data_IF_264726493979
#
_entry.id   IF_264726493979
#
_cell.length_a   1.000
_cell.length_b   1.000
_cell.length_c   1.000
_cell.angle_alpha   90.00
_cell.angle_beta   90.00
_cell.angle_gamma   90.00
#
_symmetry.space_group_name_H-M   'P 1'
#
loop_
_entity.id
_entity.type
_entity.pdbx_description
1 polymer ?
#
# COMPACT_ATOMS: atom_id res chain seq x y z
N UNK A 1 -62.82 -67.11 -32.75
CA UNK A 1 -61.86 -66.47 -32.92
C UNK A 1 -61.90 -64.63 -33.29
N UNK A 2 -61.64 -64.30 -32.44
CA UNK A 2 -61.60 -62.57 -32.56
C UNK A 2 -61.42 -61.74 -31.37
N UNK A 3 -61.41 -62.08 -29.94
CA UNK A 3 -61.79 -61.29 -28.45
C UNK A 3 -59.96 -61.82 -27.88
N UNK A 4 -59.03 -62.76 -28.40
CA UNK A 4 -58.04 -62.51 -27.68
C UNK A 4 -56.66 -61.82 -28.25
N UNK A 5 -56.94 -60.93 -29.23
CA UNK A 5 -55.66 -60.23 -29.83
C UNK A 5 -55.56 -58.80 -28.96
N UNK A 6 -56.75 -58.33 -28.15
CA UNK A 6 -57.16 -56.84 -27.62
C UNK A 6 -56.13 -56.55 -26.55
N UNK A 7 -56.40 -58.04 -25.62
CA UNK A 7 -55.92 -57.41 -24.17
C UNK A 7 -54.25 -57.26 -24.06
N UNK A 8 -53.88 -58.05 -25.11
CA UNK A 8 -52.17 -57.92 -24.77
C UNK A 8 -51.33 -56.63 -25.45
N UNK A 9 -52.00 -56.06 -25.95
CA UNK A 9 -51.62 -54.89 -26.23
C UNK A 9 -51.90 -53.24 -25.57
N UNK A 10 -52.34 -53.46 -25.02
CA UNK A 10 -52.58 -52.75 -23.98
C UNK A 10 -51.94 -52.59 -22.91
N UNK A 11 -51.19 -53.40 -22.52
CA UNK A 11 -50.11 -53.60 -21.48
C UNK A 11 -48.37 -53.17 -21.42
N UNK A 12 -48.42 -52.38 -22.74
CA UNK A 12 -46.87 -52.84 -23.48
C UNK A 12 -46.43 -51.06 -23.84
N UNK A 13 -47.85 -50.33 -23.86
CA UNK A 13 -47.44 -48.71 -23.89
C UNK A 13 -47.66 -47.80 -22.51
N UNK A 14 -47.05 -48.73 -21.50
CA UNK A 14 -47.18 -48.00 -20.25
C UNK A 14 -45.79 -48.33 -19.32
N UNK A 15 -44.90 -48.89 -19.91
CA UNK A 15 -44.00 -48.89 -19.07
C UNK A 15 -42.89 -47.46 -19.90
N UNK A 16 -43.90 -46.58 -19.37
CA UNK A 16 -42.94 -45.40 -19.26
C UNK A 16 -42.57 -45.76 -17.86
N UNK A 17 -40.83 -45.83 -18.17
CA UNK A 17 -40.02 -45.46 -17.13
C UNK A 17 -40.37 -44.45 -15.68
N UNK A 18 -41.11 -45.16 -15.06
CA UNK A 18 -40.60 -44.28 -13.78
C UNK A 18 -39.54 -44.29 -12.87
N UNK A 19 -38.86 -43.63 -13.52
CA UNK A 19 -37.70 -42.80 -13.24
C UNK A 19 -38.54 -42.06 -12.18
N UNK A 20 -38.08 -42.21 -10.59
CA UNK A 20 -38.52 -41.35 -9.48
C UNK A 20 -37.99 -40.50 -9.61
N UNK A 21 -38.42 -39.62 -10.43
CA UNK A 21 -37.92 -38.19 -10.75
C UNK A 21 -37.96 -37.74 -9.25
N UNK A 22 -36.70 -37.41 -9.23
CA UNK A 22 -36.32 -36.39 -7.79
C UNK A 22 -35.94 -35.50 -8.25
N UNK A 23 -37.01 -34.43 -8.67
CA UNK A 23 -36.66 -33.49 -9.66
C UNK A 23 -35.65 -32.06 -8.25
N UNK A 24 -36.21 -32.21 -7.37
CA UNK A 24 -35.83 -31.28 -6.14
C UNK A 24 -34.30 -31.39 -5.67
N UNK A 25 -34.00 -33.15 -5.89
CA UNK A 25 -32.63 -33.80 -5.19
C UNK A 25 -31.66 -33.09 -6.47
N UNK A 26 -32.40 -32.96 -8.26
CA UNK A 26 -31.53 -32.61 -9.25
C UNK A 26 -31.37 -31.38 -9.15
N UNK A 27 -32.25 -30.17 -8.64
CA UNK A 27 -32.00 -28.70 -8.33
C UNK A 27 -30.53 -28.89 -7.45
N UNK A 28 -30.85 -29.58 -6.54
CA UNK A 28 -29.67 -29.62 -6.05
C UNK A 28 -27.93 -29.18 -6.17
N UNK A 29 -28.03 -29.97 -7.58
CA UNK A 29 -26.85 -30.25 -8.63
C UNK A 29 -26.54 -29.04 -9.14
N UNK A 30 -27.54 -28.80 -9.70
CA UNK A 30 -28.25 -27.17 -10.42
C UNK A 30 -27.65 -25.90 -10.19
N UNK A 31 -28.40 -25.88 -8.69
CA UNK A 31 -27.86 -24.73 -7.88
C UNK A 31 -26.21 -24.94 -7.47
N UNK A 32 -25.40 -25.83 -7.15
CA UNK A 32 -23.98 -26.29 -6.98
C UNK A 32 -23.22 -25.92 -8.22
N UNK A 33 -23.72 -26.37 -9.43
CA UNK A 33 -23.22 -25.57 -10.48
C UNK A 33 -23.46 -24.21 -10.90
N UNK A 34 -24.47 -23.29 -10.39
CA UNK A 34 -24.70 -22.14 -10.58
C UNK A 34 -23.65 -21.59 -9.50
N UNK A 35 -23.43 -22.21 -8.43
CA UNK A 35 -22.12 -21.17 -7.37
C UNK A 35 -21.14 -21.37 -7.77
N UNK A 36 -20.57 -22.97 -8.19
CA UNK A 36 -19.11 -23.15 -8.20
C UNK A 36 -18.21 -22.00 -9.03
N UNK A 37 -19.00 -21.14 -10.16
CA UNK A 37 -18.56 -20.09 -11.03
C UNK A 37 -18.57 -18.97 -10.12
N UNK A 38 -19.42 -18.83 -9.33
CA UNK A 38 -19.24 -17.46 -8.50
C UNK A 38 -18.31 -17.70 -7.11
N UNK A 39 -18.17 -18.85 -6.62
CA UNK A 39 -17.33 -19.37 -6.10
C UNK A 39 -15.72 -18.51 -6.44
N UNK A 40 -15.18 -19.06 -7.84
CA UNK A 40 -14.58 -19.36 -8.38
C UNK A 40 -14.19 -17.97 -9.00
N UNK A 41 -14.85 -17.18 -9.16
CA UNK A 41 -14.61 -15.34 -9.26
C UNK A 41 -14.54 -14.79 -7.82
N UNK A 42 -15.06 -15.44 -6.81
CA UNK A 42 -14.22 -14.72 -5.39
C UNK A 42 -12.89 -14.91 -5.49
N UNK A 43 -12.41 -15.85 -5.71
CA UNK A 43 -11.05 -16.19 -6.05
C UNK A 43 -10.09 -15.16 -6.81
N UNK A 44 -10.85 -15.42 -8.10
CA UNK A 44 -10.03 -14.49 -8.74
C UNK A 44 -9.94 -13.04 -8.35
N UNK A 45 -11.10 -12.69 -8.09
CA UNK A 45 -11.26 -10.75 -7.71
C UNK A 45 -10.09 -10.76 -6.44
N UNK A 46 -10.21 -11.92 -5.47
CA UNK A 46 -9.41 -11.37 -4.28
C UNK A 46 -7.99 -11.62 -4.24
N UNK A 47 -7.77 -12.51 -5.59
CA UNK A 47 -6.07 -12.76 -6.43
C UNK A 47 -5.60 -11.36 -7.10
N UNK A 48 -6.28 -10.89 -8.25
CA UNK A 48 -6.75 -9.88 -8.32
C UNK A 48 -6.49 -8.56 -7.79
N UNK A 49 -6.99 -8.44 -6.88
CA UNK A 49 -6.89 -7.07 -5.94
C UNK A 49 -5.79 -7.24 -5.16
N UNK A 50 -5.64 -8.05 -4.16
CA UNK A 50 -4.35 -7.90 -3.86
C UNK A 50 -3.12 -8.13 -4.64
N UNK A 51 -2.92 -8.30 -5.42
CA UNK A 51 -2.08 -7.92 -7.05
C UNK A 51 -1.99 -6.67 -7.38
N UNK A 52 -3.58 -6.29 -7.61
CA UNK A 52 -3.28 -4.86 -7.57
C UNK A 52 -3.03 -4.22 -6.84
N UNK A 53 -3.14 -4.46 -5.45
CA UNK A 53 -2.87 -3.68 -4.34
C UNK A 53 -1.38 -3.38 -3.86
N UNK A 54 -0.76 -4.45 -4.25
CA UNK A 54 0.52 -4.41 -4.11
C UNK A 54 1.51 -3.62 -5.04
N UNK A 55 1.08 -3.99 -6.57
CA UNK A 55 1.38 -3.05 -7.26
C UNK A 55 0.94 -1.48 -7.21
N UNK A 56 0.43 -1.18 -6.50
CA UNK A 56 -0.05 0.61 -5.91
C UNK A 56 0.64 0.59 -5.19
N UNK A 57 1.02 -0.44 -3.77
CA UNK A 57 1.83 0.11 -2.98
C UNK A 57 3.53 0.44 -3.16
N UNK A 58 4.00 -0.46 -4.33
CA UNK A 58 5.24 -0.04 -4.98
C UNK A 58 5.25 0.91 -5.76
N UNK A 59 4.12 1.00 -6.71
CA UNK A 59 4.00 2.84 -7.12
C UNK A 59 4.00 4.04 -6.50
N UNK A 60 3.36 3.83 -5.18
CA UNK A 60 3.01 4.62 -4.36
C UNK A 60 4.65 4.87 -3.47
N UNK A 61 5.64 3.97 -3.11
CA UNK A 61 6.90 3.61 -3.18
C UNK A 61 7.70 4.54 -4.13
N UNK A 62 7.80 4.42 -5.05
CA UNK A 62 8.46 4.72 -6.09
C UNK A 62 8.02 6.44 -6.21
N UNK A 63 7.01 6.24 -5.69
CA UNK A 63 6.77 8.07 -6.05
C UNK A 63 7.61 9.09 -4.70
N UNK A 64 6.70 8.41 -3.57
CA UNK A 64 7.48 8.87 -2.65
C UNK A 64 9.09 9.01 -2.84
N UNK A 65 9.82 7.77 -2.79
CA UNK A 65 11.34 7.77 -2.78
C UNK A 65 12.21 9.20 -4.28
N UNK A 66 11.01 9.09 -5.27
CA UNK A 66 11.18 10.83 -6.28
C UNK A 66 11.24 11.73 -5.54
N UNK A 67 10.09 11.99 -4.68
CA UNK A 67 9.99 13.26 -3.92
C UNK A 67 11.09 13.51 -2.90
N UNK A 68 11.45 12.09 -2.17
CA UNK A 68 12.55 12.33 -1.59
C UNK A 68 13.82 13.14 -2.11
N UNK A 69 14.34 12.14 -2.86
CA UNK A 69 15.16 13.39 -4.14
C UNK A 69 15.11 14.42 -4.57
N UNK A 70 13.89 14.84 -4.81
CA UNK A 70 14.04 16.32 -5.12
C UNK A 70 13.74 17.07 -3.54
N UNK A 71 13.34 16.61 -2.87
CA UNK A 71 13.27 17.60 -1.59
C UNK A 71 14.45 17.92 -1.51
N UNK A 72 15.77 16.27 -1.16
CA UNK A 72 16.94 16.68 -1.05
C UNK A 72 18.31 17.66 -2.09
N UNK A 73 17.56 17.31 -3.24
CA UNK A 73 18.00 18.56 -4.39
C UNK A 73 18.31 19.84 -4.11
N UNK A 74 16.79 20.32 -4.02
CA UNK A 74 16.43 21.76 -3.94
C UNK A 74 17.41 22.03 -2.24
N UNK A 75 17.14 21.20 -0.97
CA UNK A 75 17.60 21.84 -0.25
C UNK A 75 19.04 21.80 -0.14
N UNK A 76 20.18 20.65 -0.50
CA UNK A 76 21.23 20.87 -1.23
C UNK A 76 21.81 22.04 -1.71
N UNK A 77 20.91 22.16 -2.60
CA UNK A 77 21.47 23.21 -3.59
C UNK A 77 20.86 24.97 -2.36
N UNK A 78 20.61 24.99 -2.13
CA UNK A 78 19.94 25.80 -1.13
C UNK A 78 21.50 25.99 0.17
N UNK A 79 21.77 25.16 0.27
CA UNK A 79 22.93 25.34 1.27
C UNK A 79 24.06 25.66 0.89
N UNK A 80 24.53 24.99 -0.33
CA UNK A 80 25.66 25.60 -1.01
C UNK A 80 25.85 26.92 -1.71
N UNK A 81 24.28 27.54 -2.04
CA UNK A 81 23.73 29.14 -2.06
C UNK A 81 24.77 29.52 -0.37
N UNK A 82 24.09 29.05 0.22
CA UNK A 82 24.41 30.01 1.51
C UNK A 82 25.93 29.82 1.70
N UNK A 83 26.66 28.73 1.53
CA UNK A 83 28.27 28.79 1.96
C UNK A 83 28.55 29.67 0.50
N UNK A 84 28.26 29.68 -1.01
CA UNK A 84 28.78 30.40 -1.70
C UNK A 84 29.33 31.80 -1.25
N UNK A 85 27.57 32.34 -0.93
CA UNK A 85 27.06 33.61 -0.67
C UNK A 85 28.33 34.04 0.98
N UNK A 86 28.24 32.97 2.24
CA UNK A 86 29.63 33.35 2.91
C UNK A 86 30.70 33.61 2.34
N UNK A 87 30.94 32.24 1.56
CA UNK A 87 32.50 32.66 1.24
C UNK A 87 33.18 33.61 0.16
N UNK A 88 31.83 34.28 -0.76
CA UNK A 88 32.20 35.40 -1.04
C UNK A 88 32.18 36.83 -0.27
N UNK A 89 31.61 36.41 0.75
CA UNK A 89 31.94 37.95 1.77
C UNK A 89 33.65 37.51 2.24
N UNK A 90 33.79 36.25 2.38
CA UNK A 90 35.33 36.02 3.47
C UNK A 90 36.13 36.74 2.38
N UNK A 91 36.36 36.28 0.84
CA UNK A 91 37.40 36.46 -0.20
C UNK A 91 37.27 37.97 -0.49
N UNK A 92 36.03 38.69 -0.40
CA UNK A 92 35.85 40.21 -0.87
C UNK A 92 36.13 40.99 0.07
N UNK A 93 37.18 40.75 0.99
CA UNK A 93 37.58 42.03 2.01
C UNK A 93 38.95 42.63 1.61
N UNK A 94 38.94 43.88 2.19
CA UNK A 94 40.17 44.54 2.67
C UNK A 94 41.48 43.98 2.62
N UNK A 95 42.29 44.57 2.66
CA UNK A 95 43.61 44.52 3.26
C UNK A 95 43.61 44.72 4.82
N UNK A 96 43.01 45.21 5.08
CA UNK A 96 43.23 45.93 6.60
C UNK A 96 42.19 44.95 7.58
N UNK A 97 41.54 43.89 6.95
CA UNK A 97 40.95 42.68 7.89
C UNK A 97 41.68 42.30 8.55
N UNK A 98 41.44 41.62 9.39
CA UNK A 98 42.40 40.76 10.34
C UNK A 98 42.35 39.10 9.32
N UNK A 99 43.39 38.68 9.18
CA UNK A 99 43.60 37.47 8.12
C UNK A 99 43.52 36.74 9.31
N UNK A 100 44.05 36.36 10.55
CA UNK A 100 43.98 35.52 11.51
C UNK A 100 42.76 35.38 11.51
N UNK A 101 41.69 35.97 12.02
CA UNK A 101 40.31 35.90 12.14
C UNK A 101 39.40 35.66 10.72
N UNK A 102 39.67 36.02 9.91
CA UNK A 102 39.46 35.61 8.39
C UNK A 102 39.59 33.94 7.84
N UNK A 103 41.00 33.62 8.42
CA UNK A 103 41.27 32.15 8.38
C UNK A 103 40.23 31.62 9.49
N UNK A 104 40.49 32.19 10.75
CA UNK A 104 38.94 30.98 11.44
C UNK A 104 37.32 31.02 10.88
N UNK A 105 37.16 32.44 10.40
CA UNK A 105 35.47 32.33 9.77
C UNK A 105 35.63 31.46 8.80
N UNK A 106 37.10 31.36 8.04
CA UNK A 106 36.87 30.70 6.74
C UNK A 106 36.72 28.50 7.36
N UNK A 107 36.84 28.55 8.55
CA UNK A 107 37.43 27.20 9.26
C UNK A 107 35.83 26.91 9.58
N UNK A 108 35.10 27.89 10.33
CA UNK A 108 33.58 27.79 11.10
C UNK A 108 32.57 27.30 9.69
N UNK A 109 33.17 28.25 8.35
CA UNK A 109 32.18 27.91 7.51
C UNK A 109 31.97 27.18 7.18
N UNK A 110 33.29 26.20 6.99
CA UNK A 110 33.88 24.54 6.59
C UNK A 110 33.22 23.61 7.40
N UNK A 111 33.21 24.04 9.09
CA UNK A 111 32.28 23.11 10.01
C UNK A 111 31.38 23.17 9.78
N UNK A 112 30.84 24.13 9.91
CA UNK A 112 28.89 24.56 9.30
C UNK A 112 28.30 23.70 8.56
N UNK A 113 28.99 23.80 7.32
CA UNK A 113 28.66 23.11 6.24
C UNK A 113 28.98 21.29 7.01
N UNK A 114 29.49 20.52 7.23
CA UNK A 114 29.91 19.36 7.99
C UNK A 114 29.11 19.48 8.75
N UNK A 115 28.69 20.20 9.84
CA UNK A 115 27.29 20.13 10.71
C UNK A 115 26.19 19.40 9.91
N UNK A 116 25.84 20.54 8.83
CA UNK A 116 24.48 20.61 8.25
C UNK A 116 24.75 19.14 7.19
N UNK A 117 25.66 18.65 6.53
CA UNK A 117 25.94 17.48 6.07
C UNK A 117 25.36 16.33 7.03
N UNK A 118 25.55 16.22 8.42
CA UNK A 118 25.51 15.28 8.87
C UNK A 118 23.52 15.55 9.73
N UNK A 119 23.39 16.68 9.52
CA UNK A 119 22.05 16.67 9.97
C UNK A 119 21.29 16.66 8.56
N UNK A 120 21.80 16.50 7.14
CA UNK A 120 20.95 15.74 6.16
C UNK A 120 20.94 13.81 5.83
N UNK A 121 21.92 14.04 6.66
CA UNK A 121 21.80 12.52 6.10
C UNK A 121 21.03 11.92 7.78
N UNK A 122 21.30 12.59 8.86
CA UNK A 122 20.00 12.41 9.20
C UNK A 122 18.61 12.18 9.32
N UNK A 123 17.92 13.36 8.59
CA UNK A 123 16.84 13.76 7.88
C UNK A 123 16.97 12.40 7.04
N UNK A 124 17.47 11.88 6.41
CA UNK A 124 17.27 10.88 5.06
C UNK A 124 17.22 9.15 5.92
N UNK A 125 18.25 9.39 6.87
CA UNK A 125 18.43 8.15 8.19
C UNK A 125 16.80 8.04 8.40
N UNK A 126 16.55 8.55 9.19
CA UNK A 126 15.10 8.84 10.38
C UNK A 126 13.96 8.46 9.28
N UNK A 127 13.44 9.09 7.69
CA UNK A 127 12.62 8.98 6.66
C UNK A 127 12.75 7.80 6.06
N UNK A 128 13.72 6.88 6.04
CA UNK A 128 14.17 5.41 5.32
C UNK A 128 13.20 4.35 6.75
N UNK A 129 13.97 4.77 7.43
CA UNK A 129 13.43 3.86 8.71
C UNK A 129 11.99 3.73 8.85
N UNK A 130 11.12 5.22 8.86
CA UNK A 130 9.54 5.58 8.71
C UNK A 130 9.60 4.60 7.54
N UNK A 131 9.82 4.62 6.11
CA UNK A 131 9.12 4.15 5.18
C UNK A 131 9.20 2.88 5.12
N UNK A 132 10.55 1.49 5.69
CA UNK A 132 10.34 0.00 6.24
C UNK A 132 9.32 0.04 6.86
N UNK A 133 9.30 0.56 8.19
CA UNK A 133 8.36 0.53 9.20
C UNK A 133 6.97 0.16 8.47
N UNK A 134 6.26 1.40 7.29
CA UNK A 134 5.33 1.47 7.20
C UNK A 134 5.40 0.63 5.92
N UNK A 135 6.21 -0.11 5.66
CA UNK A 135 6.44 -0.92 3.91
C UNK A 135 5.99 -2.45 4.81
N UNK A 136 6.61 -2.64 5.99
CA UNK A 136 6.30 -3.96 6.39
C UNK A 136 4.70 -3.91 7.22
N UNK A 137 4.58 -2.95 7.84
CA UNK A 137 2.72 -2.90 8.44
C UNK A 137 1.68 -3.26 6.80
N UNK A 138 1.87 -2.87 5.59
CA UNK A 138 1.01 -2.77 4.68
C UNK A 138 1.41 -4.07 4.07
N UNK A 139 2.54 -4.70 3.99
CA UNK A 139 2.69 -5.72 3.44
C UNK A 139 1.97 -6.87 4.51
N UNK A 140 2.30 -6.70 5.47
CA UNK A 140 1.35 -7.77 6.59
C UNK A 140 -0.03 -7.90 6.39
N UNK A 141 -0.93 -6.51 6.03
CA UNK A 141 -1.89 -6.22 5.91
C UNK A 141 -2.19 -6.94 4.31
N UNK A 142 -1.41 -6.68 3.23
CA UNK A 142 -1.70 -7.18 2.40
C UNK A 142 -1.06 -8.87 2.14
N UNK A 143 -0.60 -9.56 3.05
CA UNK A 143 0.02 -10.97 3.34
C UNK A 143 -1.60 -11.87 3.74
N UNK A 144 -2.54 -11.81 2.46
CA UNK A 144 -4.05 -12.25 2.90
C UNK A 144 -3.52 -13.83 2.60
N UNK A 145 -4.23 -14.60 4.02
CA UNK A 145 -3.73 -16.06 3.73
C UNK A 145 -4.95 -16.49 3.12
N UNK A 146 -5.27 -17.18 1.67
CA UNK A 146 -6.19 -17.34 1.23
C UNK A 146 -6.76 -18.88 1.54
N UNK A 147 -6.42 -18.92 2.57
CA UNK A 147 -7.30 -20.12 3.40
C UNK A 147 -8.10 -19.97 4.83
N UNK A 148 -7.94 -18.90 4.60
CA UNK A 148 -8.28 -17.88 5.77
C UNK A 148 -9.65 -17.40 5.32
N UNK A 149 -9.38 -17.16 4.24
CA UNK A 149 -10.57 -16.03 3.39
C UNK A 149 -11.60 -17.14 2.43
N UNK A 150 -10.77 -18.03 2.26
CA UNK A 150 -11.22 -19.57 1.32
C UNK A 150 -12.01 -20.88 2.41
N UNK A 151 -11.86 -20.58 3.68
CA UNK A 151 -12.57 -21.54 5.09
C UNK A 151 -13.86 -21.81 4.42
N UNK A 152 -14.39 -21.01 4.03
CA UNK A 152 -15.50 -21.19 3.10
C UNK A 152 -15.04 -22.63 2.37
N UNK A 153 -15.67 -23.94 2.70
CA UNK A 153 -15.77 -24.97 1.82
C UNK A 153 -16.91 -24.83 0.73
N UNK A 154 -16.74 -24.94 -0.37
CA UNK A 154 -18.44 -24.64 -1.13
C UNK A 154 -19.17 -26.25 -1.13
N UNK A 155 -18.64 -27.47 -0.20
CA UNK A 155 -19.66 -28.57 -0.27
C UNK A 155 -19.64 -28.80 1.47
N UNK A 156 -19.53 -28.17 2.36
CA UNK A 156 -19.93 -28.05 3.41
C UNK A 156 -21.80 -28.09 3.47
N UNK A 157 -22.09 -27.50 2.73
CA UNK A 157 -23.97 -27.47 2.90
C UNK A 157 -24.63 -28.76 2.71
N UNK A 158 -23.33 -29.84 2.40
CA UNK A 158 -23.84 -31.43 2.36
C UNK A 158 -23.49 -31.57 3.86
N UNK A 159 -22.81 -31.62 4.61
CA UNK A 159 -22.58 -32.22 6.00
C UNK A 159 -24.02 -32.23 6.84
N UNK A 160 -24.49 -33.48 7.54
CA UNK A 160 -25.67 -33.80 8.04
C UNK A 160 -26.88 -33.55 7.77
N UNK A 161 -26.87 -33.40 5.93
CA UNK A 161 -27.62 -33.20 5.25
C UNK A 161 -27.84 -34.48 4.24
N UNK A 162 -28.73 -35.22 3.54
CA UNK A 162 -29.56 -36.09 2.94
C UNK A 162 -30.02 -35.46 1.51
N UNK A 163 -28.90 -35.75 0.17
CA UNK A 163 -29.53 -35.19 -0.85
C UNK A 163 -31.25 -35.76 -1.50
N UNK A 164 -30.92 -36.80 -0.78
CA UNK A 164 -32.38 -37.50 -1.18
C UNK A 164 -33.85 -37.13 -0.02
N UNK A 165 -33.21 -37.14 0.68
CA UNK A 165 -34.35 -37.05 1.79
C UNK A 165 -34.92 -35.58 2.48
N UNK A 166 -33.68 -34.34 1.80
CA UNK A 166 -33.97 -33.50 2.35
C UNK A 166 -33.40 -32.30 1.67
N UNK A 167 -33.61 -32.93 0.42
CA UNK A 167 -33.03 -31.47 -0.77
C UNK A 167 -32.96 -29.60 -0.58
N UNK A 168 -34.39 -29.48 0.24
CA UNK A 168 -34.93 -28.43 0.09
C UNK A 168 -33.99 -27.57 0.80
N UNK A 169 -33.56 -28.35 2.01
CA UNK A 169 -32.30 -27.77 2.89
C UNK A 169 -30.68 -27.33 2.43
N UNK A 170 -30.55 -28.00 1.93
CA UNK A 170 -29.50 -27.97 0.89
C UNK A 170 -29.19 -26.91 -0.23
N UNK A 171 -30.26 -26.84 -0.48
CA UNK A 171 -30.96 -25.38 -1.39
C UNK A 171 -30.92 -23.83 -1.16
N UNK A 172 -31.78 -24.61 0.47
CA UNK A 172 -31.28 -23.14 1.32
C UNK A 172 -29.88 -22.44 1.90
N UNK A 173 -28.81 -23.90 2.05
CA UNK A 173 -27.58 -23.64 2.76
C UNK A 173 -27.07 -22.66 1.21
N UNK A 174 -26.91 -23.09 0.08
CA UNK A 174 -26.30 -23.29 -0.87
C UNK A 174 -26.79 -21.47 -1.73
N UNK A 175 -28.27 -21.29 -1.00
CA UNK A 175 -28.43 -19.76 -1.30
C UNK A 175 -27.62 -18.87 -0.70
N UNK A 176 -27.69 -19.15 0.88
CA UNK A 176 -27.29 -18.44 1.94
C UNK A 176 -25.48 -18.19 1.33
N UNK A 177 -25.19 -19.65 1.18
CA UNK A 177 -23.61 -19.45 0.76
C UNK A 177 -23.02 -18.53 -0.10
N UNK A 178 -24.51 -18.43 -1.42
CA UNK A 178 -24.30 -17.56 -2.21
C UNK A 178 -23.92 -16.15 -1.58
N UNK A 179 -24.90 -15.44 -0.86
CA UNK A 179 -24.84 -14.39 0.04
C UNK A 179 -23.78 -13.91 0.62
N UNK A 180 -22.77 -14.82 1.56
CA UNK A 180 -22.09 -15.09 2.34
C UNK A 180 -20.77 -14.97 1.27
N UNK A 181 -20.61 -15.57 0.26
CA UNK A 181 -19.16 -15.09 -0.79
C UNK A 181 -20.02 -13.46 -1.75
N UNK A 182 -21.12 -13.41 -1.94
CA UNK A 182 -20.72 -11.84 -2.00
C UNK A 182 -20.75 -10.71 -1.19
N UNK A 183 -20.73 -11.23 0.11
CA UNK A 183 -20.77 -10.12 1.21
C UNK A 183 -19.23 -10.22 1.46
N UNK A 184 -18.39 -10.98 1.42
CA UNK A 184 -17.17 -11.38 1.31
C UNK A 184 -15.99 -9.99 0.49
N UNK A 185 -16.69 -10.51 -0.88
CA UNK A 185 -16.15 -10.17 -1.92
C UNK A 185 -16.24 -8.36 -2.19
N UNK A 186 -17.27 -7.79 -1.09
CA UNK A 186 -17.31 -6.49 -1.09
C UNK A 186 -16.37 -5.99 0.16
N UNK A 187 -16.62 -6.51 1.40
CA UNK A 187 -15.36 -6.01 2.41
C UNK A 187 -14.24 -6.38 2.41
N UNK A 188 -13.79 -7.52 1.65
CA UNK A 188 -12.20 -7.28 1.08
C UNK A 188 -11.35 -6.33 0.20
N UNK A 189 -12.55 -5.93 -0.93
CA UNK A 189 -12.09 -4.67 -1.41
C UNK A 189 -12.11 -3.59 -0.65
N UNK A 190 -12.67 -3.58 -0.09
CA UNK A 190 -12.77 -2.21 1.00
C UNK A 190 -11.55 -2.27 1.84
N UNK A 191 -11.45 -3.18 2.63
CA UNK A 191 -10.56 -3.46 3.40
C UNK A 191 -8.97 -3.10 3.01
N UNK A 192 -8.89 -4.05 1.11
CA UNK A 192 -7.49 -3.98 0.85
C UNK A 192 -7.15 -2.45 0.20
N UNK A 193 -8.29 -1.57 -0.75
CA UNK A 193 -8.38 -0.23 -0.93
C UNK A 193 -7.58 0.89 0.61
N UNK A 194 -8.76 0.33 1.62
CA UNK A 194 -8.04 1.17 2.59
C UNK A 194 -7.30 1.01 3.68
N UNK A 195 -6.16 -0.15 3.16
CA UNK A 195 -5.30 -0.28 3.69
C UNK A 195 -4.12 -0.20 2.39
N UNK A 196 -4.15 0.38 1.58
CA UNK A 196 -3.17 0.89 0.49
C UNK A 196 -3.22 2.15 0.73
N UNK A 197 -4.46 2.85 0.74
CA UNK A 197 -4.95 4.16 1.07
C UNK A 197 -4.48 5.05 2.22
N UNK A 198 -4.16 4.35 3.28
CA UNK A 198 -3.59 4.52 5.01
C UNK A 198 -2.18 4.28 4.94
N UNK A 199 -2.21 3.45 3.81
CA UNK A 199 -0.42 3.69 3.58
C UNK A 199 0.09 4.72 2.92
N UNK A 200 -0.70 5.49 1.95
CA UNK A 200 -0.22 6.21 1.10
C UNK A 200 -0.32 7.60 1.60
N UNK A 201 -1.29 7.80 2.84
CA UNK A 201 -1.39 8.70 3.64
C UNK A 201 -0.61 8.85 4.75
N UNK A 202 0.02 7.39 5.50
CA UNK A 202 1.39 7.45 5.84
C UNK A 202 2.42 8.03 5.03
N UNK A 203 2.81 7.44 4.36
CA UNK A 203 3.64 8.30 3.45
C UNK A 203 3.81 9.44 2.92
N UNK A 204 3.07 10.31 2.94
CA UNK A 204 2.67 11.95 2.68
C UNK A 204 2.83 12.45 3.89
N UNK A 205 2.85 11.99 5.30
CA UNK A 205 3.34 12.46 6.46
C UNK A 205 4.58 12.23 6.79
N UNK A 206 5.12 11.01 6.27
CA UNK A 206 6.93 10.40 6.13
C UNK A 206 7.40 12.08 5.33
N UNK A 207 6.89 11.91 4.40
CA UNK A 207 7.52 13.12 3.25
C UNK A 207 7.26 14.82 3.88
N UNK A 208 6.05 14.77 4.85
CA UNK A 208 6.09 16.24 5.38
C UNK A 208 7.42 16.15 6.41
N UNK A 209 7.30 15.48 7.70
CA UNK A 209 8.56 15.29 8.42
C UNK A 209 9.61 15.55 8.00
N UNK A 210 10.42 14.38 6.75
CA UNK A 210 11.39 14.81 5.65
C UNK A 210 11.34 16.02 5.29
N UNK A 211 10.42 16.65 4.55
CA UNK A 211 11.04 18.35 4.36
C UNK A 211 10.94 19.23 5.83
N UNK A 212 10.42 19.00 6.77
CA UNK A 212 10.89 19.48 8.42
C UNK A 212 11.98 19.69 8.85
N UNK A 213 12.69 18.39 7.94
CA UNK A 213 13.51 18.33 9.23
C UNK A 213 14.66 18.98 8.05
N UNK A 214 14.15 18.99 6.95
CA UNK A 214 15.56 19.94 6.24
C UNK A 214 15.27 21.49 6.36
N UNK A 215 14.61 21.57 6.16
CA UNK A 215 13.97 23.43 6.35
C UNK A 215 14.27 23.26 7.96
N UNK A 216 14.25 22.56 8.85
CA UNK A 216 14.93 23.34 10.28
C UNK A 216 16.97 23.32 10.06
N UNK A 217 17.43 22.28 9.13
CA UNK A 217 19.06 22.02 9.10
C UNK A 217 19.20 23.17 8.18
N UNK A 218 18.60 23.63 7.54
CA UNK A 218 18.91 24.80 6.56
C UNK A 218 19.00 25.81 7.32
N UNK A 219 17.74 26.05 8.14
CA UNK A 219 17.48 27.67 8.85
C UNK A 219 18.83 27.44 10.29
N UNK A 220 19.46 26.21 10.23
CA UNK A 220 20.42 26.25 11.59
C UNK A 220 21.43 27.07 10.61
N UNK A 221 21.96 26.09 9.59
CA UNK A 221 23.17 26.75 9.05
C UNK A 221 23.08 28.00 8.18
N UNK A 222 21.65 28.85 7.53
CA UNK A 222 21.55 30.01 7.55
C UNK A 222 21.86 30.86 8.96
N UNK A 223 21.74 30.65 9.87
CA UNK A 223 21.55 31.28 11.60
C UNK A 223 23.09 31.56 11.87
N UNK A 224 23.63 30.26 11.37
CA UNK A 224 25.10 30.27 11.38
C UNK A 224 25.87 30.93 11.02
N UNK A 225 25.99 31.35 9.63
CA UNK A 225 26.34 32.23 8.76
C UNK A 225 25.92 33.22 8.43
N UNK A 226 24.74 33.83 9.14
CA UNK A 226 24.75 35.05 9.70
C UNK A 226 25.29 35.45 10.96
N UNK A 227 25.72 34.65 11.63
CA UNK A 227 26.27 35.10 12.94
C UNK A 227 27.86 35.13 12.29
N UNK A 228 28.14 34.36 11.37
CA UNK A 228 29.75 34.85 10.94
C UNK A 228 29.78 35.89 9.94
N UNK A 229 29.19 36.49 9.43
CA UNK A 229 28.85 37.65 9.00
C UNK A 229 28.76 38.79 10.09
N UNK A 230 28.46 38.67 11.14
CA UNK A 230 28.32 39.65 12.19
C UNK A 230 29.80 39.38 12.86
N UNK A 231 30.45 38.28 13.21
CA UNK A 231 31.70 38.16 13.66
C UNK A 231 32.87 38.96 12.36
N UNK A 232 32.42 38.63 10.80
CA UNK A 232 33.17 39.85 10.04
C UNK A 232 33.70 40.66 10.35
N UNK A 233 32.33 41.48 10.53
CA UNK A 233 32.45 43.07 10.65
C UNK A 233 32.58 43.39 12.20
N UNK A 234 32.54 42.48 13.06
CA UNK A 234 32.76 43.55 14.41
C UNK A 234 33.64 42.84 14.96
N UNK A 235 34.30 41.95 14.16
CA UNK A 235 35.51 41.30 15.17
C UNK A 235 36.81 41.12 14.31
N UNK A 236 36.33 41.04 13.46
CA UNK A 236 37.50 40.33 11.93
C UNK A 236 37.77 41.82 11.29
N UNK A 237 37.17 43.03 11.77
CA UNK A 237 37.41 44.54 10.96
C UNK A 237 36.69 44.51 9.71
N UNK A 238 36.08 43.56 9.10
CA UNK A 238 35.99 43.39 7.87
C UNK A 238 34.51 43.99 7.58
N UNK A 239 33.82 43.58 6.52
CA UNK A 239 32.48 44.48 5.81
C UNK A 239 31.71 43.72 4.96
N UNK A 240 30.74 44.06 4.89
CA UNK A 240 29.69 42.93 3.88
C UNK A 240 29.77 43.80 2.76
N UNK A 241 29.87 42.93 1.69
CA UNK A 241 29.94 43.40 0.45
C UNK A 241 29.08 42.44 -0.79
#
# INVERSE_FOLDING_TARGET
MKHFIAVAVLCLTVAQLSQAARPVSTEVVQKLKELEPIYKQLQDKVINEVAGAKLTTASRTDAFYKDVIANKEISLAQSIQLEDDMVYQLNGQAPSADSSCLQMLRSLTELNMNVAGVGYTNCVNKVEAGVNDELDKVYKLLQVDESELFDISLLDVFQGENIIVDPAKIISKLSEKKTEIDGISLSFVSDINAAVNAYASRLGDLQNEYKSCLITNESLLKGSFENSKLQLVQICLGSIV
#
